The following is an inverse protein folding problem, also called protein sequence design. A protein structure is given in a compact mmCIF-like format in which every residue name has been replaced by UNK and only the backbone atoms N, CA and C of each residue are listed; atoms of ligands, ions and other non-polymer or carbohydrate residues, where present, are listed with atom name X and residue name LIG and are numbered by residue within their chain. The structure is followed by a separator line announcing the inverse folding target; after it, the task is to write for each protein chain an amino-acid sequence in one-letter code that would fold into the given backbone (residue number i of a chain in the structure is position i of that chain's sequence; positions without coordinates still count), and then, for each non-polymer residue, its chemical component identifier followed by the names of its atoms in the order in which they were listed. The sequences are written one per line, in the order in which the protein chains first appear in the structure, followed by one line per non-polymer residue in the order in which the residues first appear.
data_IF_839999778080
#
_entry.id   IF_839999778080
#
_cell.length_a   1.000
_cell.length_b   1.000
_cell.length_c   1.000
_cell.angle_alpha   90.00
_cell.angle_beta   90.00
_cell.angle_gamma   90.00
#
_symmetry.space_group_name_H-M   'P 1'
#
loop_
_entity.id
_entity.type
_entity.pdbx_description
1 polymer ?
#
# COMPACT_ATOMS: atom_id res chain seq x y z
N UNK A 1 -18.30 5.88 -23.01
CA UNK A 1 -16.02 5.99 -23.18
C UNK A 1 -15.58 4.59 -22.32
N UNK A 2 -15.79 3.76 -22.69
CA UNK A 2 -15.16 2.00 -22.20
C UNK A 2 -13.35 2.88 -21.65
N UNK A 3 -13.09 2.59 -20.97
CA UNK A 3 -11.88 2.05 -20.74
C UNK A 3 -10.69 1.56 -21.30
N UNK A 4 -9.84 1.80 -22.12
CA UNK A 4 -9.28 0.83 -23.04
C UNK A 4 -8.44 -0.15 -22.12
N UNK A 5 -7.61 -1.59 -22.14
CA UNK A 5 -7.38 -2.46 -21.49
C UNK A 5 -6.03 -1.97 -21.23
N UNK A 6 -5.76 -1.29 -22.52
CA UNK A 6 -4.20 -0.80 -21.99
C UNK A 6 -3.71 0.39 -21.33
N UNK A 7 -5.39 1.28 -20.84
CA UNK A 7 -4.97 2.22 -20.13
C UNK A 7 -5.43 2.02 -18.39
N UNK A 8 -6.15 0.43 -18.24
CA UNK A 8 -6.53 -0.10 -17.49
C UNK A 8 -4.73 -0.49 -16.58
N UNK A 9 -4.35 -1.34 -17.51
CA UNK A 9 -3.30 -2.04 -17.30
C UNK A 9 -1.71 -1.04 -17.03
N UNK A 10 -2.05 0.13 -17.64
CA UNK A 10 -1.20 1.34 -17.32
C UNK A 10 -1.11 1.94 -15.91
N UNK A 11 -2.31 2.11 -15.67
CA UNK A 11 -2.83 3.03 -14.25
C UNK A 11 -2.56 1.76 -13.14
N UNK A 12 -3.12 1.01 -13.47
CA UNK A 12 -2.88 -0.15 -12.01
C UNK A 12 -1.47 -1.44 -11.81
N UNK A 13 -1.36 -1.64 -12.76
CA UNK A 13 0.04 -2.62 -12.65
C UNK A 13 1.22 -1.53 -13.23
N UNK A 14 1.00 -0.42 -13.83
CA UNK A 14 2.45 0.56 -13.80
C UNK A 14 2.16 1.26 -13.07
N UNK A 15 1.42 2.24 -12.93
CA UNK A 15 1.59 3.86 -12.16
C UNK A 15 1.26 2.84 -10.43
N UNK A 16 -0.02 2.34 -10.56
CA UNK A 16 -0.13 2.34 -9.08
C UNK A 16 0.58 1.21 -8.34
N UNK A 17 0.77 0.18 -9.11
CA UNK A 17 1.81 -1.18 -9.21
C UNK A 17 3.15 -0.43 -8.43
N UNK A 18 4.29 0.51 -9.87
CA UNK A 18 5.24 0.91 -9.48
C UNK A 18 5.58 1.96 -8.14
N UNK A 19 4.52 2.65 -7.79
CA UNK A 19 3.94 3.76 -6.91
C UNK A 19 4.28 3.28 -5.35
N UNK A 20 3.66 2.04 -5.09
CA UNK A 20 3.85 1.34 -3.68
C UNK A 20 4.53 0.17 -3.96
N UNK A 21 5.02 0.03 -2.56
CA UNK A 21 6.47 -1.11 -1.94
C UNK A 21 5.83 -1.59 -1.15
N UNK A 22 6.08 -3.68 -1.62
CA UNK A 22 5.93 -4.55 -0.66
C UNK A 22 6.86 -4.32 0.25
N UNK A 23 8.20 -4.87 -0.61
CA UNK A 23 9.39 -4.78 -0.21
C UNK A 23 10.19 -4.34 0.81
N UNK A 24 9.71 -2.23 0.82
CA UNK A 24 10.38 -1.61 1.75
C UNK A 24 9.47 -1.81 2.86
N UNK A 25 8.32 -1.78 3.15
CA UNK A 25 7.49 -1.93 4.09
C UNK A 25 8.06 -3.25 4.88
N UNK A 26 8.24 -4.04 4.35
CA UNK A 26 8.39 -5.24 5.09
C UNK A 26 10.11 -4.82 5.58
N UNK A 27 10.97 -4.39 4.86
CA UNK A 27 12.13 -4.45 5.60
C UNK A 27 12.02 -3.34 6.17
N UNK A 28 11.19 -2.21 6.65
CA UNK A 28 11.09 -1.42 7.64
C UNK A 28 10.79 -2.11 9.06
N UNK A 29 9.38 -3.18 8.70
CA UNK A 29 9.12 -4.13 9.77
C UNK A 29 10.42 -4.73 10.53
N UNK A 30 10.97 -5.87 9.61
CA UNK A 30 11.86 -5.97 10.38
C UNK A 30 12.50 -5.24 10.70
N UNK A 31 13.30 -4.23 10.08
CA UNK A 31 14.04 -2.95 11.35
C UNK A 31 13.70 -3.01 12.33
N UNK A 32 12.32 -2.44 12.37
CA UNK A 32 11.43 -2.06 13.43
C UNK A 32 11.84 -3.09 14.79
N UNK A 33 11.39 -4.54 14.69
CA UNK A 33 11.23 -5.74 15.07
C UNK A 33 12.84 -5.74 16.12
N UNK A 34 14.28 -5.62 14.58
CA UNK A 34 15.56 -5.78 15.27
C UNK A 34 15.32 -4.47 16.34
N UNK A 35 15.02 -3.39 16.07
CA UNK A 35 15.40 -2.41 16.83
C UNK A 35 14.66 -2.65 18.45
N UNK A 36 13.42 -3.71 18.71
CA UNK A 36 12.70 -4.27 19.86
C UNK A 36 11.54 -2.56 19.68
N UNK A 37 11.14 -1.84 18.21
CA UNK A 37 10.22 -1.18 18.77
C UNK A 37 8.80 -1.83 18.38
N UNK A 38 8.32 -2.69 19.46
CA UNK A 38 6.92 -3.36 19.16
C UNK A 38 5.40 -2.23 18.85
N UNK A 39 5.71 -1.35 19.47
CA UNK A 39 4.53 -0.10 19.48
C UNK A 39 4.64 0.42 18.27
N UNK A 40 5.64 0.94 17.82
CA UNK A 40 5.58 1.59 16.46
C UNK A 40 5.84 0.41 14.91
N UNK A 41 5.65 -0.27 15.01
CA UNK A 41 6.09 -1.74 14.69
C UNK A 41 4.34 -2.12 14.15
N UNK A 42 3.77 -2.38 15.42
CA UNK A 42 2.22 -2.44 15.28
C UNK A 42 1.61 -1.56 14.17
N UNK A 43 2.12 -0.02 15.45
CA UNK A 43 1.18 1.29 14.27
C UNK A 43 1.63 1.54 12.93
N UNK A 44 2.64 1.35 12.62
CA UNK A 44 3.03 1.48 10.92
C UNK A 44 2.61 0.01 9.78
N UNK A 45 2.73 -0.91 10.70
CA UNK A 45 1.46 -2.01 10.13
C UNK A 45 0.24 -1.93 9.81
N UNK A 46 -0.36 -1.73 10.81
CA UNK A 46 -2.18 -1.29 11.01
C UNK A 46 -2.64 -0.23 10.20
N UNK A 47 -1.43 1.15 10.19
CA UNK A 47 -2.18 2.37 9.21
C UNK A 47 -1.52 2.16 8.44
N UNK A 48 -0.63 1.23 7.64
CA UNK A 48 -0.55 1.35 6.10
C UNK A 48 -1.66 0.32 5.51
N UNK A 49 -1.76 -0.68 6.05
CA UNK A 49 -2.87 -1.67 5.89
C UNK A 49 -4.26 -1.53 5.80
N UNK A 50 -4.56 -0.69 6.71
CA UNK A 50 -6.33 -0.06 7.41
C UNK A 50 -6.13 0.68 6.11
N UNK A 51 -5.58 1.77 6.51
CA UNK A 51 -5.29 2.97 5.63
C UNK A 51 -4.87 3.01 4.14
N UNK A 52 -4.63 1.78 3.19
CA UNK A 52 -4.86 1.72 2.00
C UNK A 52 -6.23 0.93 1.44
N UNK A 53 -6.62 0.33 3.03
CA UNK A 53 -7.69 -0.26 2.26
C UNK A 53 -8.81 0.65 2.63
N UNK A 54 -8.58 1.50 3.21
CA UNK A 54 -9.50 2.54 4.03
C UNK A 54 -9.88 3.92 2.96
N UNK A 55 -8.91 4.02 2.09
CA UNK A 55 -8.45 4.99 0.65
C UNK A 55 -9.20 3.81 -0.15
N UNK A 56 -9.18 2.80 -0.52
CA UNK A 56 -9.64 2.19 -2.17
C UNK A 56 -10.59 2.20 -1.58
N UNK A 57 -10.97 2.01 -0.77
CA UNK A 57 -12.78 1.78 -0.73
C UNK A 57 -13.87 3.40 -0.39
N UNK A 58 -12.88 4.11 -0.08
CA UNK A 58 -13.45 5.54 -0.26
C UNK A 58 -13.40 6.07 -1.84
N UNK A 59 -12.29 5.42 -2.64
CA UNK A 59 -12.17 5.77 -4.30
C UNK A 59 -13.62 4.57 -4.83
N UNK A 60 -14.10 3.93 -4.32
CA UNK A 60 -15.49 3.28 -4.80
C UNK A 60 -16.59 3.75 -4.43
N UNK A 61 -16.54 4.69 -3.40
CA UNK A 61 -17.59 4.92 -2.64
C UNK A 61 -17.92 6.73 -3.23
N UNK A 62 -17.11 6.55 -3.54
CA UNK A 62 -17.23 8.40 -4.87
C UNK A 62 -17.66 8.06 -6.45
#
# INVERSE_FOLDING_TARGET
MAMTDSLRLFLTTGLLGGYTTFSTFNTELLAMLDEGKTARWWGYMLISVLGGLGFAWLGMCV
#
